data_IF_334058487429
#
_entry.id   IF_334058487429
#
_cell.length_a   1.000
_cell.length_b   1.000
_cell.length_c   1.000
_cell.angle_alpha   90.00
_cell.angle_beta   90.00
_cell.angle_gamma   90.00
#
_symmetry.space_group_name_H-M   'P 1'
#
loop_
_entity.id
_entity.type
_entity.pdbx_description
1 polymer ?
#
# COMPACT_ATOMS: atom_id res chain seq x y z
N UNK A 1 -54.65 15.28 53.40
CA UNK A 1 -53.79 14.29 54.03
C UNK A 1 -53.20 13.34 53.32
N UNK A 2 -52.16 13.68 52.73
CA UNK A 2 -51.15 12.32 52.41
C UNK A 2 -51.41 11.85 50.85
N UNK A 3 -50.66 12.38 49.94
CA UNK A 3 -50.36 11.85 48.44
C UNK A 3 -49.14 12.96 48.40
N UNK A 4 -48.05 12.30 48.84
CA UNK A 4 -46.53 13.34 48.20
C UNK A 4 -45.87 11.91 47.36
N UNK A 5 -45.29 12.33 46.62
CA UNK A 5 -44.19 11.22 46.06
C UNK A 5 -43.69 10.18 45.57
N UNK A 6 -43.76 10.09 44.19
CA UNK A 6 -43.53 9.03 43.60
C UNK A 6 -43.31 9.17 42.52
N UNK A 7 -42.39 10.69 41.91
CA UNK A 7 -41.97 10.79 40.79
C UNK A 7 -40.33 11.23 40.49
N UNK A 8 -39.74 10.27 41.07
CA UNK A 8 -37.87 10.26 40.85
C UNK A 8 -36.98 9.11 40.83
N UNK A 9 -37.26 8.09 40.17
CA UNK A 9 -36.60 7.06 39.66
C UNK A 9 -36.55 6.31 38.44
N UNK A 10 -36.72 7.55 37.44
CA UNK A 10 -36.22 6.99 36.18
C UNK A 10 -35.36 7.84 35.01
N UNK A 11 -34.48 8.23 35.48
CA UNK A 11 -33.46 8.98 34.68
C UNK A 11 -32.10 8.73 34.71
N UNK A 12 -31.30 7.37 34.85
CA UNK A 12 -30.31 7.03 34.46
C UNK A 12 -30.20 5.85 33.80
N UNK A 13 -30.84 5.23 33.04
CA UNK A 13 -30.37 4.00 32.07
C UNK A 13 -31.17 4.24 30.77
N UNK A 14 -30.98 5.29 30.43
CA UNK A 14 -31.02 5.97 28.87
C UNK A 14 -29.33 6.36 27.97
N UNK A 15 -28.46 6.88 29.14
CA UNK A 15 -27.12 7.06 28.64
C UNK A 15 -26.00 6.11 28.10
N UNK A 16 -26.69 5.17 28.87
CA UNK A 16 -25.54 3.94 28.53
C UNK A 16 -25.50 2.83 27.17
N UNK A 17 -26.57 2.98 26.49
CA UNK A 17 -27.52 2.19 25.49
C UNK A 17 -27.26 3.07 24.37
N UNK A 18 -26.37 4.13 24.31
CA UNK A 18 -26.18 5.11 23.03
C UNK A 18 -25.05 5.12 22.93
N UNK A 19 -24.02 4.24 23.12
CA UNK A 19 -22.11 4.53 23.07
C UNK A 19 -22.45 3.12 22.23
N UNK A 20 -23.21 2.01 22.41
CA UNK A 20 -23.29 0.54 21.56
C UNK A 20 -23.66 0.40 20.08
N UNK A 21 -24.04 2.09 19.56
CA UNK A 21 -24.43 1.84 18.35
C UNK A 21 -23.52 2.80 17.78
N UNK A 22 -22.27 3.20 18.09
CA UNK A 22 -21.06 3.47 16.76
C UNK A 22 -21.01 1.88 15.88
N UNK A 23 -21.57 2.11 15.16
CA UNK A 23 -21.07 0.99 14.18
C UNK A 23 -20.09 0.94 13.25
N UNK A 24 -19.44 -0.28 13.93
CA UNK A 24 -18.26 -0.70 13.29
C UNK A 24 -18.03 -0.05 12.28
N UNK A 25 -17.32 0.85 11.61
CA UNK A 25 -17.28 1.62 9.99
C UNK A 25 -16.93 0.05 9.09
N UNK A 26 -17.14 -0.04 7.86
CA UNK A 26 -16.65 -1.04 7.24
C UNK A 26 -15.50 -1.02 6.29
N UNK A 27 -14.49 -2.14 7.05
CA UNK A 27 -13.24 -1.88 6.37
C UNK A 27 -12.99 -1.83 5.11
N UNK A 28 -12.26 -0.90 4.54
CA UNK A 28 -11.84 -0.32 2.57
C UNK A 28 -10.66 -1.34 2.90
N UNK A 29 -10.41 -1.33 1.29
CA UNK A 29 -9.18 -2.60 1.17
C UNK A 29 -8.75 -1.91 -0.47
N UNK A 30 -7.71 -1.46 -0.10
CA UNK A 30 -6.88 -0.43 -1.36
C UNK A 30 -5.61 -1.99 -1.96
N UNK A 31 -5.27 -1.34 -2.85
CA UNK A 31 -4.50 -2.03 -3.59
C UNK A 31 -3.01 -1.69 -3.32
N UNK A 32 -1.26 -2.05 -3.04
CA UNK A 32 -0.46 -1.72 -3.06
C UNK A 32 0.74 -2.33 -3.75
N UNK A 33 1.10 -1.74 -4.78
CA UNK A 33 1.96 -2.59 -5.38
C UNK A 33 3.55 -3.12 -4.54
N UNK A 34 4.03 -4.05 -4.64
CA UNK A 34 5.35 -4.44 -3.90
C UNK A 34 5.78 -5.01 -5.63
N UNK A 35 7.12 -4.47 -5.31
CA UNK A 35 8.11 -5.62 -6.28
C UNK A 35 8.38 -6.98 -5.55
N UNK A 36 9.21 -7.97 -6.33
CA UNK A 36 9.29 -9.11 -5.70
C UNK A 36 9.86 -9.33 -4.31
N UNK A 37 11.15 -8.68 -4.23
CA UNK A 37 12.11 -8.74 -2.56
C UNK A 37 10.82 -8.34 -1.37
N UNK A 38 10.14 -6.85 -1.82
CA UNK A 38 9.02 -6.60 -0.88
C UNK A 38 7.82 -7.15 -0.81
N UNK A 39 7.40 -8.07 -1.39
CA UNK A 39 6.69 -8.86 -1.46
C UNK A 39 6.67 -9.98 -0.36
N UNK A 40 8.14 -10.50 -0.66
CA UNK A 40 8.78 -11.37 0.00
C UNK A 40 8.81 -11.20 1.79
N UNK A 41 9.35 -9.57 1.56
CA UNK A 41 9.72 -8.78 3.25
C UNK A 41 8.36 -8.91 3.90
N UNK A 42 7.29 -8.29 3.12
CA UNK A 42 5.73 -8.45 3.90
C UNK A 42 5.34 -9.75 4.16
N UNK A 43 5.60 -10.97 3.13
CA UNK A 43 4.88 -12.21 3.69
C UNK A 43 5.98 -12.94 5.13
N UNK A 44 7.43 -12.51 4.85
CA UNK A 44 7.90 -12.84 6.23
C UNK A 44 8.10 -12.03 7.36
N UNK A 45 6.76 -11.19 6.97
CA UNK A 45 6.72 -10.09 8.60
C UNK A 45 8.27 -9.34 8.28
N UNK A 46 9.05 -9.17 7.84
CA UNK A 46 10.16 -8.40 8.15
C UNK A 46 10.13 -6.57 7.65
N UNK A 47 8.82 -6.45 6.50
CA UNK A 47 8.39 -5.40 6.52
C UNK A 47 7.01 -5.04 7.08
N UNK A 48 6.97 -4.26 7.64
CA UNK A 48 5.79 -3.55 8.45
C UNK A 48 5.54 -2.14 7.90
N UNK A 49 6.08 -1.21 7.26
CA UNK A 49 6.01 -0.32 6.78
C UNK A 49 6.04 -0.06 5.55
N UNK A 50 5.74 0.86 5.23
CA UNK A 50 6.33 1.30 3.64
C UNK A 50 6.09 2.82 3.34
N UNK A 51 7.00 3.78 2.69
CA UNK A 51 6.99 5.50 2.40
C UNK A 51 6.42 5.51 0.82
N UNK A 52 5.67 6.41 0.61
CA UNK A 52 5.39 6.56 -0.76
C UNK A 52 5.32 7.87 -1.27
N UNK A 53 5.56 8.96 -2.40
CA UNK A 53 5.56 10.15 -2.47
C UNK A 53 4.10 10.29 -2.70
N UNK A 54 4.05 11.70 -2.01
CA UNK A 54 2.78 11.94 -1.93
C UNK A 54 2.17 12.86 -3.00
N UNK A 55 0.98 13.09 -3.92
CA UNK A 55 1.06 13.47 -5.15
C UNK A 55 -0.66 14.11 -4.98
N UNK A 56 -1.03 14.90 -5.90
CA UNK A 56 -1.93 15.29 -6.16
C UNK A 56 -2.36 16.19 -5.47
N UNK A 57 -4.08 16.41 -4.68
CA UNK A 57 -4.58 17.69 -4.04
C UNK A 57 -3.64 17.04 -2.60
N UNK A 58 -3.30 16.14 -2.18
CA UNK A 58 -2.51 16.50 -0.30
C UNK A 58 -1.28 16.88 -0.28
N UNK A 59 -0.69 16.80 -1.88
CA UNK A 59 0.39 17.91 -2.10
C UNK A 59 0.65 19.20 -1.76
N UNK A 60 -0.96 19.29 -2.67
CA UNK A 60 -1.12 20.84 -2.64
C UNK A 60 -1.32 21.67 -1.13
N UNK A 61 -2.03 20.48 -0.74
CA UNK A 61 -2.28 21.12 0.66
C UNK A 61 -1.41 21.01 1.99
N UNK A 62 -0.26 20.24 1.41
CA UNK A 62 0.97 20.11 2.33
C UNK A 62 1.86 21.76 1.99
N UNK A 63 1.44 22.32 0.69
CA UNK A 63 2.44 23.34 -0.07
C UNK A 63 1.79 24.55 0.86
N UNK A 64 0.49 24.55 1.13
CA UNK A 64 -0.11 25.94 1.72
C UNK A 64 0.17 26.20 3.28
N UNK A 65 0.71 27.53 3.68
CA UNK A 65 1.30 27.46 4.82
C UNK A 65 0.24 27.27 6.34
N UNK A 66 -1.35 26.99 6.12
CA UNK A 66 -2.41 26.68 7.43
C UNK A 66 -2.41 25.00 7.19
N UNK A 67 -1.73 24.12 6.82
CA UNK A 67 -2.55 23.02 6.43
C UNK A 67 -0.96 22.31 7.14
N UNK A 68 -0.96 21.53 8.56
CA UNK A 68 -0.27 20.45 9.04
C UNK A 68 -0.26 19.33 8.16
N UNK A 69 0.99 18.65 8.69
CA UNK A 69 1.34 16.83 8.04
C UNK A 69 -0.14 16.20 8.70
N UNK A 70 -0.23 16.44 9.71
CA UNK A 70 -0.78 15.66 10.48
C UNK A 70 -2.50 16.01 10.00
N UNK A 71 -2.55 17.48 9.64
CA UNK A 71 -3.92 17.54 9.31
C UNK A 71 -4.34 16.69 7.96
N UNK A 72 -3.22 16.47 7.06
CA UNK A 72 -2.67 16.26 5.71
C UNK A 72 -3.29 14.54 5.80
N UNK A 73 -2.81 14.47 6.65
CA UNK A 73 -2.98 12.68 7.19
C UNK A 73 -4.18 12.17 8.20
N UNK A 74 -5.19 13.33 8.99
CA UNK A 74 -6.65 12.93 8.91
C UNK A 74 -7.38 12.31 8.52
N UNK A 75 -8.03 10.97 8.94
CA UNK A 75 -9.04 10.52 8.37
C UNK A 75 -9.98 10.77 7.90
N UNK A 76 -11.22 12.13 7.69
CA UNK A 76 -11.96 12.88 8.22
C UNK A 76 -11.58 13.25 6.62
N UNK A 77 -10.13 14.24 6.27
CA UNK A 77 -9.76 14.80 5.05
C UNK A 77 -10.08 13.60 3.92
N UNK A 78 -9.85 12.39 3.52
CA UNK A 78 -9.96 11.21 3.02
C UNK A 78 -8.64 11.29 1.86
N UNK A 79 -7.11 11.74 2.17
CA UNK A 79 -6.54 11.47 1.36
C UNK A 79 -5.44 10.91 0.99
N UNK A 80 -5.44 9.94 2.43
CA UNK A 80 -4.54 9.01 1.81
C UNK A 80 -5.10 7.86 0.80
N UNK A 81 -4.74 7.32 -0.24
CA UNK A 81 -4.57 6.36 -0.80
C UNK A 81 -4.46 4.95 -0.60
N UNK A 82 -4.29 4.95 0.36
CA UNK A 82 -3.38 3.33 1.51
C UNK A 82 -4.67 3.32 2.33
N UNK A 83 -5.87 3.71 2.64
CA UNK A 83 -6.29 3.74 3.76
C UNK A 83 -6.10 4.40 4.95
N UNK A 84 -6.54 3.90 5.97
CA UNK A 84 -6.62 4.21 7.54
C UNK A 84 -6.34 3.41 8.43
N UNK A 85 -6.24 3.27 9.73
CA UNK A 85 -6.12 2.44 10.43
C UNK A 85 -7.15 1.77 10.75
N UNK A 86 -7.09 -0.05 10.88
CA UNK A 86 -8.57 -0.82 10.54
C UNK A 86 -8.45 -0.91 9.19
N UNK A 87 -8.42 -0.25 7.76
CA UNK A 87 -8.56 -0.96 7.00
C UNK A 87 -7.19 -1.80 6.10
N UNK A 88 -7.29 -2.11 4.86
CA UNK A 88 -6.53 -3.27 4.19
C UNK A 88 -6.34 -2.77 3.13
N UNK A 89 -4.85 -3.35 3.14
CA UNK A 89 -3.99 -3.63 1.94
C UNK A 89 -3.76 -5.01 1.36
N UNK A 90 -4.27 -5.19 -0.03
CA UNK A 90 -3.87 -6.03 -0.66
C UNK A 90 -2.97 -5.50 -1.72
N UNK A 91 -1.78 -6.78 -1.58
CA UNK A 91 -0.40 -6.55 -2.03
C UNK A 91 -0.68 -7.22 -3.77
N UNK A 92 0.36 -5.96 -4.24
CA UNK A 92 -0.17 -6.62 -5.88
C UNK A 92 1.41 -6.67 -6.49
N UNK A 93 1.67 -8.04 -6.90
CA UNK A 93 2.49 -8.73 -7.06
C UNK A 93 2.83 -8.98 -8.56
N UNK A 94 4.19 -9.11 -9.44
CA UNK A 94 3.95 -10.26 -10.29
C UNK A 94 3.18 -11.33 -10.38
N UNK A 95 2.74 -11.89 -11.02
CA UNK A 95 2.17 -13.06 -10.97
C UNK A 95 1.20 -13.74 -12.30
N UNK A 96 1.31 -15.03 -12.90
CA UNK A 96 1.17 -15.72 -13.68
C UNK A 96 -0.64 -16.22 -14.02
N UNK A 97 -0.73 -15.57 -15.07
CA UNK A 97 -2.30 -15.79 -15.03
C UNK A 97 -2.37 -16.79 -16.63
N UNK A 98 -3.57 -17.68 -16.24
CA UNK A 98 -4.00 -18.37 -17.79
C UNK A 98 -5.09 -17.39 -18.79
N UNK A 99 -4.47 -16.83 -19.71
CA UNK A 99 -5.73 -16.93 -20.63
C UNK A 99 -4.75 -16.39 -22.19
N UNK A 100 -5.63 -15.66 -22.84
CA UNK A 100 -5.21 -15.19 -24.69
C UNK A 100 -5.36 -13.66 -24.65
N UNK A 101 -4.47 -13.35 -25.78
CA UNK A 101 -4.52 -12.05 -26.00
C UNK A 101 -5.31 -11.63 -27.39
N UNK A 102 -5.89 -10.55 -27.19
CA UNK A 102 -6.81 -10.20 -28.28
C UNK A 102 -6.32 -8.63 -28.84
N UNK A 103 -6.91 -8.04 -29.39
CA UNK A 103 -6.52 -6.95 -30.03
C UNK A 103 -7.62 -6.56 -29.59
N UNK A 104 -7.63 -5.19 -29.55
CA UNK A 104 -9.39 -3.72 -29.13
C UNK A 104 -8.99 -2.62 -30.06
N UNK A 105 -9.80 -1.92 -30.43
CA UNK A 105 -9.55 -1.10 -30.51
C UNK A 105 -9.63 0.65 -29.70
N UNK A 106 -8.66 1.10 -29.91
CA UNK A 106 -8.94 1.90 -28.71
C UNK A 106 -9.03 3.66 -29.33
N UNK A 107 -10.03 4.09 -29.13
CA UNK A 107 -10.56 5.32 -29.41
C UNK A 107 -9.83 6.94 -28.79
N UNK A 108 -8.98 6.39 -27.80
CA UNK A 108 -8.49 7.41 -27.38
C UNK A 108 -7.11 7.27 -27.95
N UNK A 109 -6.47 6.34 -28.99
CA UNK A 109 -5.19 6.06 -29.17
C UNK A 109 -5.40 5.80 -30.60
N UNK A 110 -6.66 5.79 -31.26
CA UNK A 110 -6.54 5.70 -32.39
C UNK A 110 -6.27 4.08 -33.76
N UNK A 111 -6.02 3.48 -32.63
CA UNK A 111 -5.60 2.16 -32.85
C UNK A 111 -5.70 1.18 -32.28
N UNK A 112 -5.65 -0.01 -32.56
CA UNK A 112 -5.68 -1.49 -32.02
C UNK A 112 -4.38 -1.84 -30.95
N UNK A 113 -4.88 -2.02 -30.31
CA UNK A 113 -4.45 -2.22 -28.56
C UNK A 113 -4.43 -3.98 -28.06
N UNK A 114 -3.24 -4.36 -28.02
CA UNK A 114 -3.17 -5.61 -27.25
C UNK A 114 -3.94 -5.53 -25.81
N UNK A 115 -5.32 -6.67 -26.13
CA UNK A 115 -5.95 -6.95 -24.59
C UNK A 115 -5.52 -8.34 -24.03
N UNK A 116 -5.58 -8.40 -22.68
CA UNK A 116 -5.45 -9.67 -22.07
C UNK A 116 -6.31 -10.49 -21.22
N UNK A 117 -7.13 -11.26 -21.91
CA UNK A 117 -8.16 -12.17 -21.75
C UNK A 117 -7.71 -12.94 -20.81
N UNK A 118 -8.08 -12.49 -19.50
CA UNK A 118 -7.78 -13.36 -17.93
C UNK A 118 -9.11 -14.34 -17.81
N UNK A 119 -8.76 -15.70 -18.30
CA UNK A 119 -9.47 -16.96 -17.84
C UNK A 119 -9.04 -17.59 -16.96
N UNK A 120 -8.42 -17.21 -16.02
CA UNK A 120 -7.91 -18.60 -14.99
C UNK A 120 -8.73 -19.01 -14.13
N UNK A 121 -9.81 -17.91 -13.59
CA UNK A 121 -10.83 -18.40 -12.52
C UNK A 121 -11.59 -18.82 -13.31
N UNK A 122 -12.44 -18.60 -14.51
CA UNK A 122 -13.37 -18.95 -15.34
C UNK A 122 -13.17 -20.54 -15.51
N UNK A 123 -11.84 -20.79 -16.07
CA UNK A 123 -10.92 -22.24 -16.21
C UNK A 123 -11.05 -23.15 -15.07
N UNK A 124 -11.58 -22.79 -13.75
CA UNK A 124 -11.34 -23.49 -12.84
C UNK A 124 -9.64 -23.52 -12.43
N UNK A 125 -8.58 -22.59 -12.76
CA UNK A 125 -7.38 -22.68 -12.34
C UNK A 125 -7.16 -21.41 -11.44
N UNK A 126 -5.95 -21.48 -10.57
CA UNK A 126 -5.58 -20.78 -10.01
C UNK A 126 -4.44 -19.63 -10.74
N UNK A 127 -3.94 -18.47 -9.93
CA UNK A 127 -2.90 -17.75 -10.17
C UNK A 127 -1.95 -18.08 -9.85
N UNK A 128 -0.60 -18.30 -10.28
CA UNK A 128 0.68 -18.90 -10.14
C UNK A 128 1.63 -17.64 -9.95
N UNK A 129 3.04 -18.06 -8.52
CA UNK A 129 3.73 -16.44 -9.09
C UNK A 129 4.90 -16.84 -9.35
N UNK A 130 5.05 -18.53 -9.17
CA UNK A 130 6.62 -18.35 -9.59
C UNK A 130 6.39 -19.64 -10.77
N UNK A 131 7.28 -20.27 -11.24
CA UNK A 131 7.55 -21.36 -11.91
C UNK A 131 7.79 -20.67 -13.48
N UNK A 132 7.65 -21.76 -14.75
CA UNK A 132 8.08 -21.53 -15.64
C UNK A 132 6.64 -20.82 -16.71
N UNK A 133 6.75 -20.23 -17.72
CA UNK A 133 5.90 -19.87 -18.91
C UNK A 133 5.99 -20.55 -19.73
N UNK A 134 5.03 -20.78 -21.01
CA UNK A 134 5.29 -21.38 -22.19
C UNK A 134 6.13 -19.60 -22.83
N UNK A 135 6.99 -20.38 -24.04
CA UNK A 135 7.19 -19.28 -25.04
C UNK A 135 6.31 -19.28 -26.09
N UNK A 136 4.93 -18.63 -25.71
CA UNK A 136 3.97 -17.88 -26.45
C UNK A 136 3.69 -16.16 -27.45
N UNK A 137 3.33 -16.77 -28.37
CA UNK A 137 3.21 -15.40 -29.06
C UNK A 137 1.99 -14.60 -28.59
N UNK A 138 1.63 -13.35 -28.85
CA UNK A 138 0.52 -12.73 -28.54
C UNK A 138 -0.28 -12.76 -29.99
N UNK A 139 -1.74 -13.12 -30.07
CA UNK A 139 -2.09 -13.25 -31.25
C UNK A 139 -2.62 -14.96 -31.65
N UNK A 140 -2.23 -16.11 -30.56
CA UNK A 140 -2.35 -17.56 -30.62
C UNK A 140 -3.70 -17.59 -29.95
N UNK A 141 -4.93 -18.54 -30.57
CA UNK A 141 -5.92 -18.25 -30.57
C UNK A 141 -6.02 -19.14 -29.41
N UNK A 142 -5.77 -20.26 -28.99
CA UNK A 142 -5.56 -20.90 -27.92
C UNK A 142 -4.77 -20.15 -26.59
N UNK A 143 -5.91 -20.36 -25.27
CA UNK A 143 -5.22 -19.79 -23.73
C UNK A 143 -4.10 -20.53 -24.03
N UNK A 144 -3.77 -19.52 -22.55
CA UNK A 144 -1.92 -20.46 -21.89
C UNK A 144 -1.42 -19.73 -20.65
N UNK A 145 -0.34 -19.82 -20.08
CA UNK A 145 -0.34 -19.43 -19.25
C UNK A 145 0.49 -17.73 -19.65
N UNK A 146 0.39 -17.07 -18.98
CA UNK A 146 1.57 -15.45 -18.99
C UNK A 146 1.72 -14.90 -18.00
N UNK A 147 3.17 -14.41 -17.60
CA UNK A 147 3.60 -13.55 -16.80
C UNK A 147 3.16 -12.28 -16.83
N UNK A 148 2.17 -11.55 -16.08
CA UNK A 148 1.97 -10.13 -15.67
C UNK A 148 2.56 -9.18 -14.96
N UNK A 149 2.66 -7.91 -15.30
CA UNK A 149 2.85 -7.17 -14.06
C UNK A 149 1.93 -7.12 -13.02
N UNK A 150 2.77 -6.74 -12.18
CA UNK A 150 1.94 -6.78 -10.76
C UNK A 150 0.65 -5.77 -10.72
N UNK A 151 0.79 -4.29 -12.13
CA UNK A 151 -0.43 -3.35 -11.97
C UNK A 151 -1.51 -4.09 -12.38
N UNK A 152 -1.37 -5.05 -13.15
CA UNK A 152 -2.51 -5.81 -13.68
C UNK A 152 -3.14 -7.32 -12.92
N UNK A 153 -2.70 -7.09 -11.57
CA UNK A 153 -2.93 -8.34 -11.06
C UNK A 153 -4.30 -7.81 -10.34
N UNK A 154 -5.48 -8.84 -10.40
CA UNK A 154 -7.01 -8.69 -9.82
C UNK A 154 -6.87 -8.73 -8.05
N UNK A 155 -7.48 -8.31 -7.63
CA UNK A 155 -7.87 -8.60 -6.53
C UNK A 155 -8.21 -10.45 -5.61
N UNK A 156 -8.79 -10.92 -6.70
CA UNK A 156 -8.56 -12.29 -6.32
C UNK A 156 -7.48 -12.95 -6.69
N UNK A 157 -6.72 -12.30 -7.03
CA UNK A 157 -5.38 -13.35 -7.07
C UNK A 157 -4.85 -13.01 -5.75
N UNK A 158 -4.75 -11.74 -4.81
CA UNK A 158 -3.95 -11.43 -3.84
C UNK A 158 -3.99 -12.78 -2.63
N UNK A 159 -2.53 -13.15 -2.25
CA UNK A 159 -1.94 -14.15 -1.69
C UNK A 159 -1.30 -13.19 -0.32
N UNK A 160 -1.41 -12.14 -0.55
CA UNK A 160 -1.49 -11.28 0.87
C UNK A 160 -1.74 -10.07 1.53
N UNK A 161 -2.25 -10.04 2.31
CA UNK A 161 -2.83 -9.27 3.01
C UNK A 161 -2.41 -8.71 4.11
N UNK A 162 -2.42 -7.31 3.95
CA UNK A 162 -1.83 -6.27 5.43
C UNK A 162 -3.60 -5.64 6.03
N UNK A 163 -3.05 -5.43 7.35
CA UNK A 163 -3.64 -4.57 8.25
C UNK A 163 -3.03 -3.15 8.22
N UNK A 164 -3.79 -2.32 7.83
CA UNK A 164 -3.28 -0.41 8.27
C UNK A 164 -2.85 -0.70 9.93
N UNK A 165 -2.32 -0.06 10.55
CA UNK A 165 -1.72 0.25 11.85
C UNK A 165 -1.66 1.89 12.09
N UNK A 166 -1.19 2.03 11.06
CA UNK A 166 -1.02 3.91 11.47
C UNK A 166 -0.55 4.47 9.56
N UNK A 167 -0.99 5.57 9.84
CA UNK A 167 -0.86 6.39 8.34
C UNK A 167 0.41 7.84 8.80
N UNK A 168 0.99 8.20 8.77
CA UNK A 168 1.00 9.57 8.59
C UNK A 168 2.04 10.48 7.58
N UNK A 169 2.21 11.58 7.42
CA UNK A 169 2.40 12.31 6.23
C UNK A 169 3.61 12.99 7.18
N UNK A 170 4.74 12.64 6.67
CA UNK A 170 6.54 13.12 6.80
C UNK A 170 7.13 13.71 5.67
N UNK A 171 8.56 14.02 5.82
CA UNK A 171 9.54 14.41 4.95
C UNK A 171 10.08 13.17 4.93
N UNK A 172 10.55 12.76 3.65
CA UNK A 172 11.79 11.76 3.26
C UNK A 172 12.60 11.16 4.44
N UNK A 173 13.67 12.47 4.76
CA UNK A 173 14.64 12.23 5.36
C UNK A 173 14.32 12.29 7.01
N UNK A 174 13.23 12.60 7.16
CA UNK A 174 12.65 12.45 8.78
C UNK A 174 12.79 10.72 9.25
N UNK A 175 13.00 9.51 8.42
CA UNK A 175 12.81 8.67 8.69
C UNK A 175 13.81 8.06 9.93
N UNK A 176 13.45 7.24 11.07
CA UNK A 176 14.01 7.23 12.40
C UNK A 176 14.89 5.48 11.45
N UNK A 177 15.28 5.19 12.48
CA UNK A 177 16.49 4.30 12.20
C UNK A 177 15.34 3.23 12.16
N UNK A 178 14.92 2.42 13.35
CA UNK A 178 13.27 1.50 13.32
C UNK A 178 12.78 1.63 12.39
N UNK A 179 12.34 2.59 11.82
CA UNK A 179 11.41 3.02 10.65
C UNK A 179 12.20 2.37 9.51
N UNK A 180 13.83 2.85 8.93
CA UNK A 180 14.22 2.18 7.53
C UNK A 180 14.32 0.91 8.04
N UNK A 181 14.37 0.03 8.96
CA UNK A 181 14.40 -1.35 9.94
C UNK A 181 12.88 -2.34 8.98
N UNK A 182 11.80 -1.19 9.62
CA UNK A 182 10.32 -1.37 9.09
C UNK A 182 10.04 -1.60 7.90
N UNK A 183 10.92 -0.88 7.24
CA UNK A 183 10.63 -1.13 5.32
C UNK A 183 11.36 -2.40 4.99
N UNK A 184 11.83 -2.89 6.03
CA UNK A 184 12.44 -4.49 5.06
C UNK A 184 13.87 -4.19 4.37
N UNK A 185 14.18 -3.40 4.74
CA UNK A 185 15.72 -3.19 3.78
C UNK A 185 17.01 -4.05 4.31
N UNK A 186 17.51 -4.79 3.36
CA UNK A 186 18.87 -5.73 3.41
C UNK A 186 19.81 -4.73 4.11
N UNK A 187 20.41 -5.01 5.30
CA UNK A 187 21.89 -4.18 6.04
C UNK A 187 23.04 -4.42 5.41
N UNK A 188 23.27 -5.79 4.90
CA UNK A 188 24.35 -6.57 5.23
C UNK A 188 24.95 -5.64 3.73
N UNK A 189 26.10 -5.46 3.93
CA UNK A 189 27.40 -4.67 2.81
C UNK A 189 27.15 -3.09 3.32
N UNK A 190 26.48 -2.57 4.00
CA UNK A 190 26.41 -0.87 4.00
C UNK A 190 26.97 -0.80 5.35
N UNK A 191 27.69 -1.66 5.91
CA UNK A 191 28.69 -0.88 7.40
C UNK A 191 29.81 -0.48 6.60
N UNK A 192 30.29 -1.00 5.72
CA UNK A 192 31.41 -0.99 5.01
C UNK A 192 31.60 0.16 4.01
N UNK A 193 30.49 0.74 3.40
CA UNK A 193 30.59 1.98 2.41
C UNK A 193 30.80 3.03 3.38
N UNK A 194 31.96 3.58 3.28
CA UNK A 194 33.09 4.85 3.33
C UNK A 194 32.42 5.72 4.43
N UNK A 195 33.05 6.29 5.92
CA UNK A 195 32.78 7.62 6.07
C UNK A 195 33.00 8.59 5.12
N UNK A 196 32.35 8.75 3.96
CA UNK A 196 32.70 9.90 3.10
C UNK A 196 31.82 11.27 4.01
N UNK A 197 32.78 12.45 3.70
CA UNK A 197 32.40 13.89 4.40
C UNK A 197 31.19 14.00 4.52
N UNK A 198 30.69 13.99 6.04
CA UNK A 198 28.86 14.23 5.66
C UNK A 198 27.98 13.57 7.08
N UNK A 199 27.21 13.65 7.53
CA UNK A 199 26.53 13.37 8.94
C UNK A 199 26.76 11.73 8.81
N UNK A 200 27.20 11.82 9.91
CA UNK A 200 26.92 9.99 9.81
C UNK A 200 25.28 9.11 10.20
N UNK A 201 25.28 8.43 8.85
CA UNK A 201 23.77 7.97 8.86
C UNK A 201 23.89 6.55 9.72
N UNK A 202 23.31 5.57 10.34
CA UNK A 202 22.82 4.11 10.51
C UNK A 202 22.99 3.61 9.30
N UNK A 203 23.38 2.08 9.02
CA UNK A 203 23.21 1.45 8.55
C UNK A 203 22.08 1.36 7.16
N UNK A 204 21.28 1.20 8.59
CA UNK A 204 19.56 0.61 8.06
C UNK A 204 19.19 2.23 6.96
N UNK A 205 19.42 3.75 7.81
CA UNK A 205 18.96 4.30 6.71
C UNK A 205 19.76 4.49 5.54
N UNK A 206 21.06 3.74 5.84
CA UNK A 206 22.06 4.30 4.29
C UNK A 206 21.30 3.20 3.34
N UNK A 207 21.22 2.17 3.90
CA UNK A 207 20.60 0.75 2.89
C UNK A 207 18.57 1.45 2.47
N UNK A 208 18.16 2.06 3.30
CA UNK A 208 16.48 2.29 2.59
C UNK A 208 17.38 3.46 1.75
N UNK A 209 18.18 4.60 1.33
CA UNK A 209 18.72 5.55 0.92
C UNK A 209 18.75 4.71 -0.37
N UNK A 210 19.64 4.29 -0.49
CA UNK A 210 20.14 3.84 -1.77
C UNK A 210 18.65 3.00 -2.25
N UNK A 211 17.96 2.05 -1.38
CA UNK A 211 17.05 1.37 -2.07
C UNK A 211 15.64 2.40 -2.70
N UNK A 212 15.63 3.68 -1.85
CA UNK A 212 14.69 4.41 -2.32
C UNK A 212 14.78 5.33 -3.28
N UNK A 213 16.30 5.66 -3.73
CA UNK A 213 16.63 6.29 -4.90
C UNK A 213 16.81 5.17 -6.19
N UNK A 214 17.16 3.97 -6.31
CA UNK A 214 16.64 2.61 -7.16
C UNK A 214 15.74 3.32 -7.68
N UNK A 215 14.46 3.52 -7.27
CA UNK A 215 13.23 3.12 -7.06
C UNK A 215 12.28 4.93 -7.68
N UNK A 216 13.05 5.77 -7.14
CA UNK A 216 12.46 7.22 -7.17
C UNK A 216 13.19 8.12 -7.72
N UNK A 217 14.42 8.31 -7.59
CA UNK A 217 15.49 9.13 -8.05
C UNK A 217 15.40 9.34 -9.80
N UNK A 218 15.24 8.79 -10.79
CA UNK A 218 14.82 8.63 -12.30
C UNK A 218 13.46 9.22 -12.45
N UNK A 219 12.46 9.34 -11.36
CA UNK A 219 11.69 10.24 -11.81
C UNK A 219 10.99 11.22 -10.68
N UNK A 220 12.08 11.66 -10.53
CA UNK A 220 12.53 13.44 -9.66
C UNK A 220 12.31 13.39 -8.08
N UNK A 221 11.99 12.38 -7.64
CA UNK A 221 11.77 12.32 -6.04
C UNK A 221 12.95 11.32 -5.34
N UNK A 222 14.36 11.77 -5.89
CA UNK A 222 15.19 10.95 -5.13
C UNK A 222 15.55 11.56 -3.45
N UNK A 223 16.24 10.93 -3.17
CA UNK A 223 16.56 11.53 -1.73
C UNK A 223 17.25 12.23 -1.24
N UNK A 224 17.90 13.33 -2.27
CA UNK A 224 18.16 14.82 -1.84
C UNK A 224 17.26 15.89 -2.09
N UNK A 225 16.06 15.63 -2.84
CA UNK A 225 15.05 16.26 -2.97
C UNK A 225 13.95 16.25 -1.86
N UNK A 226 14.21 15.43 -0.75
CA UNK A 226 13.33 15.57 0.25
C UNK A 226 11.78 15.63 0.59
N UNK A 227 11.41 14.43 -0.95
CA UNK A 227 10.05 14.87 -0.83
C UNK A 227 8.79 14.58 0.11
N UNK A 228 7.98 14.80 0.29
CA UNK A 228 6.53 14.48 1.18
C UNK A 228 6.27 13.05 0.86
N UNK A 229 6.18 12.34 2.09
CA UNK A 229 5.83 11.12 2.04
C UNK A 229 4.79 10.17 2.80
N UNK A 230 3.46 9.66 2.33
CA UNK A 230 3.37 8.69 3.17
C UNK A 230 3.80 7.36 3.98
N UNK A 231 4.06 7.66 5.36
CA UNK A 231 4.55 6.21 6.13
C UNK A 231 3.59 5.38 6.49
N UNK A 232 3.46 4.42 5.70
CA UNK A 232 1.99 3.62 5.95
C UNK A 232 2.63 2.64 6.85
N UNK A 233 1.99 1.81 7.95
CA UNK A 233 2.23 0.84 8.92
C UNK A 233 1.14 -0.04 8.86
N UNK A 234 1.68 -1.25 8.47
CA UNK A 234 0.68 -2.37 8.32
C UNK A 234 1.59 -3.71 9.34
N UNK A 235 0.16 -4.54 9.71
CA UNK A 235 0.43 -5.96 9.57
C UNK A 235 -0.28 -6.83 8.98
N UNK A 236 0.93 -7.86 8.32
CA UNK A 236 0.25 -9.01 7.90
C UNK A 236 -1.07 -10.10 8.49
N UNK A 237 -1.72 -9.76 7.75
CA UNK A 237 -3.37 -10.76 8.19
C UNK A 237 -3.51 -11.76 7.52
N UNK A 238 -3.73 -12.99 8.28
CA UNK A 238 -4.36 -14.61 7.38
C UNK A 238 -2.41 -15.06 7.65
N UNK A 239 -2.50 -16.32 7.28
CA UNK A 239 -1.64 -17.27 7.25
C UNK A 239 -1.26 -17.99 5.76
#
# INVERSE_FOLDING_TARGET
MEAVDQHRRDGAARDDDVRRYEGARPVTEHPILFNEPMSAAARAGRKSQTRRVVRGESLNWLNLANFTPECVAQRENGFSPYGYDGDRLWVRETHIAYGRWETRYSAKKERDEWHFVDMTLETGREYRFDGEVPNAARGGVLPTWWRRPSIFMPRAAARTLLEVTGVRVERLQNISEPDARAEGVTIEGHHMRGYCAGAYRPPSIRAFHDLWDSLNAARGHGWDTDPWVWAVEFRRIGS
#
